data_IF_361135869465
#
_entry.id   IF_361135869465
#
_cell.length_a   1.000
_cell.length_b   1.000
_cell.length_c   1.000
_cell.angle_alpha   90.00
_cell.angle_beta   90.00
_cell.angle_gamma   90.00
#
_symmetry.space_group_name_H-M   'P 1'
#
loop_
_entity.id
_entity.type
_entity.pdbx_description
1 polymer ?
#
# COMPACT_ATOMS: atom_id res chain seq x y z
N UNK A 1 1.21 -16.76 19.94
CA UNK A 1 1.61 -17.18 18.67
C UNK A 1 2.88 -15.86 18.70
N UNK A 2 4.01 -16.34 19.20
CA UNK A 2 5.04 -15.19 19.45
C UNK A 2 5.97 -15.03 18.29
N UNK A 3 6.08 -13.39 17.84
CA UNK A 3 7.63 -13.00 17.25
C UNK A 3 8.28 -13.76 16.58
N UNK A 4 7.99 -13.80 15.05
CA UNK A 4 9.30 -14.17 15.03
C UNK A 4 9.43 -12.54 13.74
N UNK A 5 8.90 -11.90 13.77
CA UNK A 5 8.41 -10.42 12.67
C UNK A 5 9.46 -9.21 13.41
N UNK A 6 9.84 -9.72 15.34
CA UNK A 6 10.42 -8.49 15.55
C UNK A 6 11.67 -8.83 16.37
N UNK A 7 12.27 -9.54 15.17
CA UNK A 7 14.15 -9.78 15.38
C UNK A 7 14.90 -9.04 14.49
N UNK A 8 14.20 -8.27 13.58
CA UNK A 8 15.04 -7.51 12.12
C UNK A 8 14.91 -5.83 12.88
N UNK A 9 14.29 -5.70 13.63
CA UNK A 9 13.86 -4.21 13.94
C UNK A 9 15.02 -2.95 14.92
N UNK A 10 16.25 -3.79 15.24
CA UNK A 10 16.64 -2.93 16.19
C UNK A 10 18.15 -2.41 16.11
N UNK A 11 19.05 -2.60 15.49
CA UNK A 11 20.12 -1.61 15.47
C UNK A 11 20.96 -1.90 14.16
N UNK A 12 20.49 -1.80 12.74
CA UNK A 12 21.06 -1.78 11.71
C UNK A 12 20.59 -1.83 10.46
N UNK A 13 19.43 -2.23 10.27
CA UNK A 13 18.94 -1.73 8.98
C UNK A 13 18.25 -0.53 8.91
N UNK A 14 17.50 0.02 9.84
CA UNK A 14 16.82 1.32 9.86
C UNK A 14 18.13 2.07 9.55
N UNK A 15 19.25 2.11 10.54
CA UNK A 15 20.91 3.05 10.21
C UNK A 15 20.99 2.63 8.64
N UNK A 16 20.83 1.49 7.86
CA UNK A 16 21.47 0.90 6.60
C UNK A 16 20.69 1.87 5.67
N UNK A 17 18.75 1.47 5.85
CA UNK A 17 17.86 2.85 5.21
C UNK A 17 18.07 4.39 4.62
N UNK A 18 18.63 4.36 6.49
CA UNK A 18 18.92 6.21 6.24
C UNK A 18 19.93 6.26 5.80
N UNK A 19 21.01 5.91 6.28
CA UNK A 19 22.27 6.22 4.88
C UNK A 19 22.46 5.96 3.84
N UNK A 20 21.33 5.28 3.43
CA UNK A 20 20.79 5.54 1.82
C UNK A 20 20.33 6.73 1.62
N UNK A 21 18.91 6.30 2.32
CA UNK A 21 18.46 7.44 1.69
C UNK A 21 18.75 9.59 1.73
N UNK A 22 19.59 8.98 2.92
CA UNK A 22 20.51 10.19 3.07
C UNK A 22 21.72 10.35 1.92
N UNK A 23 21.78 9.99 1.01
CA UNK A 23 22.48 9.73 -0.31
C UNK A 23 21.52 10.18 -1.52
N UNK A 24 20.39 9.33 -1.09
CA UNK A 24 19.24 9.14 -2.81
C UNK A 24 18.03 10.52 -2.32
N UNK A 25 18.22 11.00 -0.56
CA UNK A 25 16.64 11.59 -1.07
C UNK A 25 15.77 10.47 -0.41
N UNK A 26 14.40 11.14 0.52
CA UNK A 26 13.29 10.25 0.85
C UNK A 26 12.26 10.25 -0.86
N UNK A 27 11.72 8.66 -0.79
CA UNK A 27 10.77 8.87 -1.91
C UNK A 27 9.31 9.87 -1.70
N UNK A 28 9.32 10.35 -3.06
CA UNK A 28 7.79 10.92 -3.46
C UNK A 28 7.08 10.27 -4.25
N UNK A 29 6.16 9.52 -3.18
CA UNK A 29 5.72 8.42 -3.81
C UNK A 29 4.62 8.96 -4.82
N UNK A 30 4.09 10.36 -4.65
CA UNK A 30 3.53 10.83 -5.65
C UNK A 30 3.70 11.30 -7.21
N UNK A 31 4.87 11.65 -7.36
CA UNK A 31 5.99 11.87 -8.31
C UNK A 31 6.92 10.39 -8.74
N UNK A 32 7.33 9.94 -8.12
CA UNK A 32 7.94 8.77 -8.74
C UNK A 32 7.65 7.44 -8.55
N UNK A 33 7.55 6.52 -9.21
CA UNK A 33 7.37 4.89 -9.43
C UNK A 33 8.72 4.35 -8.80
N UNK A 34 8.27 3.35 -7.68
CA UNK A 34 8.84 2.55 -6.94
C UNK A 34 10.49 2.11 -8.42
N UNK A 35 10.02 1.64 -9.40
CA UNK A 35 11.35 1.80 -10.34
C UNK A 35 11.92 2.61 -10.65
N UNK A 36 11.13 4.07 -10.98
CA UNK A 36 12.45 5.01 -11.08
C UNK A 36 12.78 5.35 -9.94
N UNK A 37 12.30 5.49 -8.77
CA UNK A 37 12.83 5.97 -7.59
C UNK A 37 14.42 4.57 -7.13
N UNK A 38 13.92 3.42 -7.32
CA UNK A 38 14.70 2.23 -7.00
C UNK A 38 16.11 2.46 -8.26
N UNK A 39 15.74 2.89 -9.15
CA UNK A 39 16.24 2.46 -10.59
C UNK A 39 17.70 3.42 -10.28
N UNK A 40 17.66 3.99 -9.34
CA UNK A 40 18.86 5.19 -8.99
C UNK A 40 20.02 4.72 -8.37
N UNK A 41 19.99 3.37 -7.78
CA UNK A 41 21.16 2.26 -6.88
C UNK A 41 22.13 2.05 -7.90
N UNK A 42 23.18 1.89 -6.95
CA UNK A 42 24.15 1.39 -7.55
C UNK A 42 24.53 -0.34 -7.65
N UNK A 43 23.65 -0.91 -6.48
CA UNK A 43 23.97 -2.00 -5.64
C UNK A 43 22.79 -2.54 -5.35
N UNK A 44 22.68 -3.96 -5.84
CA UNK A 44 21.01 -4.62 -5.27
C UNK A 44 20.97 -4.51 -3.92
N UNK A 45 21.91 -4.19 -3.00
CA UNK A 45 21.75 -4.01 -1.52
C UNK A 45 21.20 -2.64 -1.26
N UNK A 46 21.36 -1.64 -1.84
CA UNK A 46 20.50 -0.27 -2.22
C UNK A 46 19.83 -0.24 -2.06
N UNK A 47 19.33 -1.25 -3.64
CA UNK A 47 17.76 -1.29 -4.46
C UNK A 47 16.83 -1.65 -3.48
N UNK A 48 17.32 -2.94 -2.50
CA UNK A 48 16.52 -3.10 -1.37
C UNK A 48 16.72 -2.59 -0.31
N UNK A 49 17.22 -1.37 0.15
CA UNK A 49 17.21 -0.32 1.22
C UNK A 49 16.12 1.26 0.36
N UNK A 50 16.19 1.18 -0.85
CA UNK A 50 15.07 2.21 -1.32
C UNK A 50 14.07 1.67 -1.51
N UNK A 51 14.25 0.17 -1.87
CA UNK A 51 12.61 -0.58 -1.72
C UNK A 51 11.85 -0.12 -0.59
N UNK A 52 12.79 -0.79 0.62
CA UNK A 52 12.31 -0.29 1.85
C UNK A 52 11.60 0.78 2.22
N UNK A 53 12.17 1.79 2.00
CA UNK A 53 11.54 3.48 2.06
C UNK A 53 10.72 3.56 1.37
N UNK A 54 10.84 3.05 0.26
CA UNK A 54 9.78 3.79 -0.64
C UNK A 54 8.21 2.64 0.22
N UNK A 55 8.46 2.05 0.30
CA UNK A 55 7.63 0.89 0.95
C UNK A 55 6.61 1.04 2.34
N UNK A 56 8.04 2.02 2.94
CA UNK A 56 7.51 1.99 4.41
C UNK A 56 6.70 3.86 3.89
N UNK A 57 6.74 4.32 3.04
CA UNK A 57 6.69 6.16 2.57
C UNK A 57 5.03 5.31 1.89
N UNK A 58 4.92 4.54 1.34
CA UNK A 58 3.48 4.07 1.01
C UNK A 58 3.02 3.55 2.15
N UNK A 59 3.09 3.54 3.01
CA UNK A 59 2.58 2.47 3.89
C UNK A 59 1.74 3.67 5.22
N UNK A 60 2.77 4.38 5.02
CA UNK A 60 2.25 5.82 5.97
C UNK A 60 1.44 6.73 5.38
N UNK A 61 1.64 6.72 3.79
CA UNK A 61 0.59 7.38 3.62
C UNK A 61 -0.71 6.71 3.36
N UNK A 62 -0.93 5.06 2.98
CA UNK A 62 -1.98 4.69 3.70
C UNK A 62 -2.99 4.76 4.90
N UNK A 63 -2.04 4.82 5.78
CA UNK A 63 -2.35 4.95 7.25
C UNK A 63 -3.15 6.38 7.51
N UNK A 64 -2.37 7.46 6.96
CA UNK A 64 -2.88 8.29 6.79
C UNK A 64 -4.21 8.80 6.56
N UNK A 65 -4.50 8.57 5.04
CA UNK A 65 -5.78 8.30 4.39
C UNK A 65 -6.76 7.41 5.31
N UNK A 66 -6.27 6.63 5.47
CA UNK A 66 -7.30 5.83 6.73
C UNK A 66 -7.37 6.29 7.82
N UNK A 67 -6.91 6.87 8.54
CA UNK A 67 -7.27 7.55 10.00
C UNK A 67 -8.45 9.02 9.40
N UNK A 68 -7.67 9.35 8.63
CA UNK A 68 -9.00 11.16 7.66
C UNK A 68 -10.03 10.22 7.52
N UNK A 69 -10.42 8.94 6.84
CA UNK A 69 -11.71 8.33 6.75
C UNK A 69 -12.44 8.06 7.71
N UNK A 70 -11.10 7.15 8.59
CA UNK A 70 -12.09 7.12 10.04
C UNK A 70 -12.63 8.48 10.68
N UNK A 71 -11.87 8.90 10.95
CA UNK A 71 -12.62 10.41 11.34
C UNK A 71 -13.45 11.33 11.02
N UNK A 72 -13.63 10.73 9.72
CA UNK A 72 -15.20 11.24 8.56
C UNK A 72 -16.32 10.70 9.16
N UNK A 73 -15.63 8.86 9.22
CA UNK A 73 -17.12 8.21 9.29
C UNK A 73 -17.31 8.08 11.04
N UNK A 74 -16.55 8.86 12.08
CA UNK A 74 -16.58 9.02 13.42
C UNK A 74 -18.00 8.80 13.53
N UNK A 75 -19.23 9.85 13.29
CA UNK A 75 -20.45 9.59 13.81
C UNK A 75 -21.06 8.53 12.50
N UNK A 76 -20.41 7.52 11.98
CA UNK A 76 -21.45 6.54 11.29
C UNK A 76 -21.10 5.40 11.60
N UNK A 77 -21.28 4.62 12.90
CA UNK A 77 -20.68 3.22 13.70
C UNK A 77 -20.70 2.33 12.36
N UNK A 78 -21.59 2.22 12.09
CA UNK A 78 -21.70 0.66 10.93
C UNK A 78 -21.04 0.95 9.47
N UNK A 79 -20.51 2.44 8.78
CA UNK A 79 -19.75 1.94 7.88
C UNK A 79 -18.37 2.51 8.21
N UNK A 80 -18.05 2.89 9.92
CA UNK A 80 -16.78 2.91 10.48
C UNK A 80 -16.20 1.25 10.78
N UNK A 81 -17.26 0.73 10.59
CA UNK A 81 -16.99 -0.68 10.89
C UNK A 81 -16.75 -1.58 10.15
N UNK A 82 -17.36 -0.82 8.58
CA UNK A 82 -16.94 -1.61 7.52
C UNK A 82 -15.46 -1.72 7.03
N UNK A 83 -15.05 -0.03 7.23
CA UNK A 83 -13.67 0.73 6.81
C UNK A 83 -13.29 -0.29 7.29
N UNK A 84 -13.20 -0.47 9.14
CA UNK A 84 -12.19 -1.26 9.80
C UNK A 84 -11.48 -2.64 9.14
N UNK A 85 -12.78 -3.06 8.97
CA UNK A 85 -12.59 -4.65 8.52
C UNK A 85 -12.52 -5.23 6.82
N UNK A 86 -12.66 -3.93 6.12
CA UNK A 86 -11.93 -3.75 4.58
C UNK A 86 -10.45 -3.29 4.97
N UNK A 87 -10.18 -2.42 5.35
CA UNK A 87 -8.62 -1.92 5.87
C UNK A 87 -7.61 -3.28 6.42
N UNK A 88 -8.15 -3.54 7.55
CA UNK A 88 -7.64 -5.11 7.91
C UNK A 88 -7.29 -6.01 6.67
N UNK A 89 -8.45 -6.36 6.07
CA UNK A 89 -8.37 -7.40 4.93
C UNK A 89 -7.52 -7.07 4.12
N UNK A 90 -7.76 -5.53 3.47
CA UNK A 90 -6.65 -5.01 2.75
C UNK A 90 -5.21 -5.57 2.65
N UNK A 91 -4.74 -5.26 4.10
CA UNK A 91 -3.44 -5.21 4.83
C UNK A 91 -3.03 -6.74 4.58
N UNK A 92 -3.33 -7.55 5.41
CA UNK A 92 -3.44 -9.03 5.31
C UNK A 92 -3.15 -9.98 3.84
N UNK A 93 -4.74 -9.36 3.17
CA UNK A 93 -4.66 -10.00 1.92
C UNK A 93 -3.05 -9.44 0.53
N UNK A 94 -3.17 -8.15 1.25
CA UNK A 94 -1.75 -7.51 0.08
C UNK A 94 -0.46 -7.96 0.49
N UNK A 95 0.10 -8.48 1.84
CA UNK A 95 1.17 -9.08 2.43
C UNK A 95 1.12 -10.58 1.87
N UNK A 96 0.12 -11.33 1.91
CA UNK A 96 0.23 -12.92 1.58
C UNK A 96 0.37 -12.91 0.47
N UNK A 97 -0.39 -11.95 -0.68
CA UNK A 97 -0.52 -12.36 -2.24
C UNK A 97 0.98 -11.55 -2.63
N UNK A 98 1.90 -10.80 -1.79
CA UNK A 98 2.75 -10.88 -2.22
C UNK A 98 4.14 -11.76 -1.94
N UNK A 99 3.91 -12.21 -0.70
CA UNK A 99 4.13 -13.36 -0.42
C UNK A 99 4.58 -14.41 -1.54
N UNK A 100 3.25 -14.63 -1.90
CA UNK A 100 3.26 -15.62 -2.73
C UNK A 100 3.28 -15.45 -3.93
N UNK A 101 3.67 -14.22 -4.62
CA UNK A 101 4.33 -13.71 -6.15
C UNK A 101 5.70 -14.17 -5.84
N UNK A 102 6.14 -13.78 -5.16
CA UNK A 102 7.70 -13.79 -4.89
C UNK A 102 7.92 -15.35 -4.79
N UNK A 103 6.95 -16.19 -3.96
CA UNK A 103 7.31 -17.28 -3.82
C UNK A 103 7.45 -18.38 -5.43
N UNK A 104 6.24 -18.11 -5.89
CA UNK A 104 5.66 -18.42 -7.49
C UNK A 104 7.25 -18.14 -8.04
N UNK A 105 7.72 -16.94 -8.12
CA UNK A 105 9.26 -16.47 -9.44
C UNK A 105 10.33 -17.55 -8.70
N UNK A 106 10.10 -18.22 -7.57
CA UNK A 106 11.37 -19.30 -7.45
C UNK A 106 11.10 -20.21 -7.84
N UNK A 107 10.00 -21.13 -8.15
CA UNK A 107 9.49 -22.29 -8.38
C UNK A 107 9.07 -22.86 -10.05
N UNK A 108 10.10 -23.72 -10.12
CA UNK A 108 9.98 -24.32 -11.53
C UNK A 108 8.85 -25.69 -11.07
N UNK A 109 7.51 -25.30 -11.70
CA UNK A 109 6.62 -25.76 -11.42
C UNK A 109 6.55 -27.12 -11.81
N UNK A 110 7.00 -27.33 -13.27
CA UNK A 110 7.00 -28.52 -14.55
C UNK A 110 8.54 -29.20 -13.73
N UNK A 111 9.18 -29.34 -13.18
CA UNK A 111 10.50 -29.75 -12.60
C UNK A 111 10.33 -29.81 -10.73
N UNK A 112 8.95 -29.38 -10.29
CA UNK A 112 9.09 -29.44 -8.76
C UNK A 112 10.43 -28.84 -8.37
N UNK A 113 10.80 -28.01 -8.38
CA UNK A 113 11.78 -27.78 -7.91
C UNK A 113 11.92 -26.29 -7.57
N UNK A 114 12.59 -25.67 -6.44
CA UNK A 114 12.85 -24.26 -6.11
C UNK A 114 13.72 -24.16 -6.40
N UNK A 115 13.95 -22.56 -6.77
CA UNK A 115 15.69 -22.27 -6.95
C UNK A 115 15.77 -20.65 -6.13
N UNK A 116 16.28 -21.21 -5.28
CA UNK A 116 16.66 -19.71 -4.01
C UNK A 116 18.20 -19.13 -4.16
N UNK A 117 18.11 -17.93 -4.67
CA UNK A 117 19.10 -16.88 -5.09
C UNK A 117 18.85 -15.51 -3.99
N UNK A 118 20.06 -15.08 -4.61
CA UNK A 118 20.01 -13.37 -3.82
C UNK A 118 19.30 -12.62 -4.05
N UNK A 119 18.47 -12.71 -5.10
CA UNK A 119 17.96 -11.61 -5.72
C UNK A 119 16.10 -11.62 -4.85
N UNK A 120 15.87 -12.14 -4.10
CA UNK A 120 14.65 -12.57 -2.87
C UNK A 120 13.88 -11.32 -2.69
N UNK A 121 13.07 -11.13 -2.58
CA UNK A 121 12.17 -9.99 -2.05
C UNK A 121 11.75 -8.73 -3.29
N UNK A 122 12.48 -8.56 -4.50
CA UNK A 122 11.90 -7.65 -5.52
C UNK A 122 10.64 -7.51 -6.15
N UNK A 123 10.12 -8.88 -5.97
CA UNK A 123 8.61 -9.28 -7.02
C UNK A 123 7.80 -8.60 -5.42
N UNK A 124 7.92 -9.48 -4.45
CA UNK A 124 7.22 -8.88 -2.79
C UNK A 124 7.32 -7.36 -3.09
N UNK A 125 8.29 -6.49 -3.30
CA UNK A 125 8.14 -5.42 -2.51
C UNK A 125 7.43 -4.66 -4.28
N UNK A 126 7.77 -5.05 -5.13
CA UNK A 126 7.10 -4.61 -6.15
C UNK A 126 5.05 -4.83 -6.45
N UNK A 127 5.11 -5.91 -5.73
CA UNK A 127 3.56 -6.18 -6.11
C UNK A 127 2.69 -5.62 -4.49
N UNK A 128 3.70 -5.37 -3.58
CA UNK A 128 3.30 -4.70 -2.22
C UNK A 128 3.11 -3.27 -2.54
N UNK A 129 4.06 -2.78 -3.19
CA UNK A 129 3.77 -1.39 -3.68
C UNK A 129 2.47 -0.67 -4.93
N UNK A 130 2.63 -2.11 -5.38
CA UNK A 130 1.15 -2.05 -6.29
C UNK A 130 -0.26 -1.64 -5.85
N UNK A 131 -0.41 -2.44 -4.34
CA UNK A 131 -1.38 -2.89 -3.79
C UNK A 131 -1.85 -1.22 -3.23
N UNK A 132 -0.97 -1.13 -2.16
CA UNK A 132 -0.74 0.10 -1.17
C UNK A 132 -1.04 1.51 -2.32
N UNK A 133 -0.01 1.64 -3.40
CA UNK A 133 -0.79 2.63 -4.33
C UNK A 133 -2.29 2.73 -4.79
N UNK A 134 -2.79 1.65 -5.11
CA UNK A 134 -4.49 1.27 -5.47
C UNK A 134 -4.94 1.83 -4.47
N UNK A 135 -4.79 1.42 -3.15
CA UNK A 135 -5.26 1.48 -1.99
C UNK A 135 -5.11 3.31 -1.64
N UNK A 136 -4.32 3.89 -1.64
CA UNK A 136 -3.95 5.33 -1.45
C UNK A 136 -5.04 6.11 -2.75
N UNK A 137 -5.56 5.24 -3.88
CA UNK A 137 -6.41 6.17 -5.04
C UNK A 137 -7.58 6.24 -4.60
N UNK A 138 -7.73 4.77 -3.98
CA UNK A 138 -9.04 4.30 -3.62
C UNK A 138 -10.03 5.80 -2.40
N UNK A 139 -8.84 5.90 -1.27
CA UNK A 139 -9.47 6.09 -0.10
C UNK A 139 -9.34 7.77 -0.27
N UNK A 140 -8.13 7.96 -1.02
CA UNK A 140 -8.21 9.75 -1.89
C UNK A 140 -9.40 10.47 -2.69
N UNK A 141 -9.83 9.06 -3.63
CA UNK A 141 -11.32 9.26 -4.19
C UNK A 141 -12.13 9.08 -2.95
N UNK A 142 -12.26 8.26 -2.18
CA UNK A 142 -13.50 8.78 -0.98
C UNK A 142 -13.54 9.42 -0.21
N UNK A 143 -12.14 9.87 0.27
CA UNK A 143 -12.58 11.60 1.10
C UNK A 143 -12.56 12.76 -0.07
N UNK A 144 -12.55 12.30 -1.34
CA UNK A 144 -13.10 13.96 -2.68
C UNK A 144 -14.16 13.57 -2.72
N UNK A 145 -15.24 12.80 -2.55
CA UNK A 145 -16.23 12.48 -2.74
C UNK A 145 -17.16 13.16 -1.37
N UNK A 146 -16.57 12.61 -0.69
CA UNK A 146 -17.07 13.33 0.75
C UNK A 146 -17.08 14.88 0.68
N UNK A 147 -15.46 15.16 0.35
CA UNK A 147 -15.96 17.05 0.66
C UNK A 147 -16.61 17.42 -0.23
N UNK A 148 -17.08 16.66 -1.43
CA UNK A 148 -17.47 17.40 -2.53
C UNK A 148 -19.35 17.52 -1.94
N UNK A 149 -19.95 16.46 -1.07
CA UNK A 149 -20.95 16.44 -0.53
C UNK A 149 -21.24 17.30 0.63
N UNK A 150 -20.24 17.74 1.36
CA UNK A 150 -20.27 18.10 2.26
C UNK A 150 -20.29 19.91 2.06
N UNK A 151 -18.95 20.31 0.77
CA UNK A 151 -19.76 21.58 -0.19
C UNK A 151 -20.93 22.21 -0.86
N UNK A 152 -21.78 20.79 -0.80
CA UNK A 152 -23.20 21.03 -1.15
C UNK A 152 -24.24 21.63 -0.54
N UNK A 153 -24.43 22.84 0.11
CA UNK A 153 -25.04 23.64 0.37
C UNK A 153 -26.56 23.38 -0.44
N UNK A 154 -27.94 23.23 0.28
CA UNK A 154 -29.06 22.48 -0.05
C UNK A 154 -29.88 23.73 -0.37
N UNK A 155 -29.90 24.29 -1.39
CA UNK A 155 -30.50 25.76 -1.81
C UNK A 155 -30.70 25.18 -3.77
N UNK A 156 -30.38 23.62 -3.90
CA UNK A 156 -30.43 23.31 -5.16
C UNK A 156 -31.17 22.07 -5.20
N UNK A 157 -32.87 22.65 -5.38
CA UNK A 157 -33.66 21.61 -5.15
C UNK A 157 -33.64 20.26 -5.82
N UNK A 158 -34.59 19.17 -5.45
CA UNK A 158 -34.96 17.73 -6.45
C UNK A 158 -34.96 18.19 -7.40
N UNK A 159 -33.75 17.40 -7.53
CA UNK A 159 -33.32 16.73 -9.41
C UNK A 159 -32.34 15.62 -9.40
N UNK A 160 -32.38 14.44 -9.14
CA UNK A 160 -31.57 13.25 -9.96
C UNK A 160 -30.96 12.10 -9.25
N UNK A 161 -32.08 11.75 -8.46
CA UNK A 161 -31.87 9.93 -7.94
C UNK A 161 -32.90 9.37 -9.03
N UNK A 162 -32.16 9.18 -10.38
CA UNK A 162 -32.66 8.08 -11.47
C UNK A 162 -31.26 7.97 -11.72
N UNK A 163 -30.49 6.80 -11.52
CA UNK A 163 -29.45 5.95 -11.86
C UNK A 163 -28.49 5.64 -11.05
N UNK A 164 -28.63 4.38 -10.34
CA UNK A 164 -27.93 3.24 -10.95
C UNK A 164 -28.79 2.49 -10.50
N UNK A 165 -30.12 1.77 -11.65
CA UNK A 165 -30.69 0.80 -11.61
C UNK A 165 -30.38 -0.12 -12.38
N UNK A 166 -29.57 -1.02 -12.50
CA UNK A 166 -28.50 -1.43 -13.83
C UNK A 166 -27.86 -2.68 -13.33
N UNK A 167 -27.81 -3.25 -12.19
CA UNK A 167 -26.99 -4.74 -12.24
C UNK A 167 -28.06 -5.93 -12.15
N UNK A 168 -28.41 -6.89 -13.43
CA UNK A 168 -29.08 -8.09 -13.56
C UNK A 168 -28.12 -8.98 -13.49
N UNK A 169 -28.17 -10.07 -13.36
CA UNK A 169 -27.07 -11.09 -13.00
C UNK A 169 -26.43 -11.27 -13.87
#
# INVERSE_FOLDING_TARGET
MVCILTVLSLLGVDDSVAGVTGTYGEPDIYRLSLVAYCGQAATNFEVKMLTSAYLDSLASAVDSLYLELRELYSEAPDLLECLDRSHSAFLEYSELWAMLCEERVWWDTSEGVRYDGTARGYEYGYVLALYRWQKIVSYTRMLDEERLTDGASPDTGMLGLQAIGGYRP
#
